data_IF_234559974944
#
_entry.id   IF_234559974944
#
_cell.length_a   1.000
_cell.length_b   1.000
_cell.length_c   1.000
_cell.angle_alpha   90.00
_cell.angle_beta   90.00
_cell.angle_gamma   90.00
#
_symmetry.space_group_name_H-M   'P 1'
#
loop_
_entity.id
_entity.type
_entity.pdbx_description
1 polymer ?
#
# COMPACT_ATOMS: atom_id res chain seq x y z
N UNK A 1 1.65 -8.86 25.07
CA UNK A 1 2.35 -8.01 23.92
C UNK A 1 1.15 -8.03 22.55
N UNK A 2 1.21 -6.97 22.12
CA UNK A 2 0.39 -6.31 20.79
C UNK A 2 1.66 -7.05 20.07
N UNK A 3 1.03 -7.78 19.46
CA UNK A 3 2.13 -8.21 17.70
C UNK A 3 2.24 -7.04 17.13
N UNK A 4 3.31 -6.81 17.16
CA UNK A 4 3.80 -5.41 15.54
C UNK A 4 3.27 -6.15 14.49
N UNK A 5 2.25 -6.84 14.15
CA UNK A 5 1.91 -7.27 13.19
C UNK A 5 2.27 -7.07 11.78
N UNK A 6 3.35 -6.59 11.69
CA UNK A 6 4.06 -6.02 10.18
C UNK A 6 3.71 -7.29 9.43
N UNK A 7 2.96 -7.49 8.65
CA UNK A 7 2.89 -8.96 7.71
C UNK A 7 1.52 -8.02 6.70
N UNK A 8 1.39 -7.46 6.24
CA UNK A 8 0.49 -6.65 5.44
C UNK A 8 1.09 -6.40 4.61
N UNK A 9 1.06 -5.82 2.86
CA UNK A 9 0.88 -4.96 2.00
C UNK A 9 -0.04 -4.75 1.46
N UNK A 10 0.08 -3.68 0.76
CA UNK A 10 -1.02 -3.00 0.05
C UNK A 10 -0.71 -3.32 -1.21
N UNK A 11 -1.77 -3.56 -2.18
CA UNK A 11 -1.80 -4.01 -3.71
C UNK A 11 -2.88 -3.10 -4.09
N UNK A 12 -2.58 -2.40 -5.33
CA UNK A 12 -3.57 -1.43 -6.08
C UNK A 12 -3.56 -2.29 -7.79
N UNK A 13 -4.94 -2.27 -8.01
CA UNK A 13 -5.05 -2.84 -9.35
C UNK A 13 -5.87 -1.88 -9.89
N UNK A 14 -6.03 -0.81 -11.12
CA UNK A 14 -6.53 -0.59 -12.40
C UNK A 14 -7.97 -0.97 -12.36
N UNK A 15 -8.88 -0.48 -12.01
CA UNK A 15 -10.26 -1.14 -12.67
C UNK A 15 -10.37 -1.25 -14.09
N UNK A 16 -9.69 -0.19 -14.73
CA UNK A 16 -9.86 0.16 -15.76
C UNK A 16 -9.21 -0.92 -17.33
N UNK A 17 -7.91 -1.43 -16.50
CA UNK A 17 -7.37 -2.32 -17.37
C UNK A 17 -7.62 -4.02 -16.83
N UNK A 18 -8.77 -4.05 -15.54
CA UNK A 18 -9.06 -5.52 -15.58
C UNK A 18 -7.37 -6.13 -15.22
N UNK A 19 -7.59 -7.73 -15.40
CA UNK A 19 -6.40 -8.26 -15.49
C UNK A 19 -5.44 -8.23 -16.30
N UNK A 20 -5.37 -7.29 -16.99
CA UNK A 20 -4.41 -7.30 -18.30
C UNK A 20 -2.91 -6.77 -17.50
N UNK A 21 -3.14 -5.73 -16.56
CA UNK A 21 -2.04 -4.63 -15.97
C UNK A 21 -1.51 -5.97 -14.84
N UNK A 22 0.12 -5.88 -14.70
CA UNK A 22 0.24 -6.30 -13.62
C UNK A 22 -0.20 -5.18 -12.43
N UNK A 23 -0.56 -5.66 -10.60
CA UNK A 23 -0.54 -4.84 -9.68
C UNK A 23 0.21 -4.10 -9.10
N UNK A 24 0.09 -3.30 -8.44
CA UNK A 24 1.59 -2.24 -7.68
C UNK A 24 1.11 -2.39 -6.25
N UNK A 25 2.25 -2.16 -5.76
CA UNK A 25 2.42 -2.21 -4.51
C UNK A 25 2.65 -1.07 -3.83
N UNK A 26 1.84 -0.46 -2.32
CA UNK A 26 2.44 0.28 -1.68
C UNK A 26 3.68 0.17 -0.98
N UNK A 27 4.48 0.85 -1.63
CA UNK A 27 6.03 1.79 -0.75
C UNK A 27 5.61 2.97 0.02
N UNK A 28 5.57 2.76 1.24
CA UNK A 28 5.35 4.00 2.42
C UNK A 28 6.79 4.74 2.24
N UNK A 29 6.67 5.68 2.15
CA UNK A 29 7.98 7.15 2.36
C UNK A 29 7.68 7.86 3.58
N UNK A 30 9.06 7.40 4.17
CA UNK A 30 8.98 8.23 5.60
C UNK A 30 10.23 9.31 5.80
N UNK A 31 10.39 10.36 6.15
CA UNK A 31 11.32 10.89 6.71
C UNK A 31 12.47 10.50 7.50
N UNK A 32 13.41 11.32 7.67
CA UNK A 32 14.92 10.78 8.24
C UNK A 32 14.24 10.64 9.64
N UNK A 33 13.41 11.22 10.36
CA UNK A 33 12.85 11.07 11.96
C UNK A 33 12.40 10.22 11.79
N UNK A 34 11.85 9.19 10.72
CA UNK A 34 10.52 7.85 10.99
C UNK A 34 9.08 8.59 10.61
N UNK A 35 8.62 9.34 10.57
CA UNK A 35 7.28 10.43 9.98
C UNK A 35 6.90 9.67 8.63
N UNK A 36 6.09 9.78 8.81
CA UNK A 36 4.56 9.44 7.08
C UNK A 36 4.80 10.33 6.86
N UNK A 37 5.46 10.48 5.46
CA UNK A 37 5.27 11.46 4.66
C UNK A 37 4.36 10.81 3.40
N UNK A 38 4.51 10.01 2.92
CA UNK A 38 3.28 9.65 1.75
C UNK A 38 3.36 8.01 1.68
N UNK A 39 2.51 7.74 0.13
CA UNK A 39 2.92 6.44 -0.32
C UNK A 39 3.23 6.50 -1.64
N UNK A 40 4.02 5.79 -2.38
CA UNK A 40 4.00 5.58 -3.75
C UNK A 40 3.66 4.33 -4.17
N UNK A 41 3.42 3.92 -5.00
CA UNK A 41 2.38 2.46 -5.61
C UNK A 41 3.52 2.31 -6.76
N UNK A 42 4.57 0.88 -6.69
CA UNK A 42 5.12 0.38 -7.75
C UNK A 42 4.82 -0.63 -8.11
N UNK A 43 5.48 -1.51 -9.04
CA UNK A 43 5.36 -2.98 -9.77
C UNK A 43 5.73 -4.38 -8.92
N UNK A 44 6.92 -3.52 -8.62
CA UNK A 44 7.67 -4.42 -7.96
C UNK A 44 7.49 -4.94 -6.22
N UNK A 45 6.84 -6.54 -5.97
CA UNK A 45 6.10 -6.66 -4.47
C UNK A 45 7.52 -6.88 -3.75
N UNK A 46 8.54 -7.07 -4.07
CA UNK A 46 9.34 -7.34 -3.19
C UNK A 46 10.23 -5.85 -2.49
N UNK A 47 9.88 -5.14 -3.06
CA UNK A 47 10.44 -3.34 -2.84
C UNK A 47 9.26 -2.90 -2.07
N UNK A 48 8.24 -3.77 -1.72
CA UNK A 48 6.81 -2.61 -1.18
C UNK A 48 7.38 -3.17 0.36
N UNK A 49 6.48 -2.08 1.14
CA UNK A 49 7.03 -1.92 2.16
C UNK A 49 6.16 -2.92 2.93
N UNK A 50 6.47 -3.66 3.76
CA UNK A 50 5.64 -4.38 4.91
C UNK A 50 5.07 -3.77 6.13
N UNK A 51 4.11 -3.64 6.03
CA UNK A 51 3.21 -2.80 7.26
C UNK A 51 2.30 -3.45 8.51
N UNK A 52 2.25 -2.89 9.37
CA UNK A 52 1.07 -2.94 10.22
C UNK A 52 -0.30 -2.74 9.46
N UNK A 53 -1.74 -3.86 10.49
CA UNK A 53 -3.03 -3.20 9.44
C UNK A 53 -3.18 -2.29 9.40
N UNK A 54 -2.73 -1.18 10.79
CA UNK A 54 -3.43 0.53 10.87
C UNK A 54 -2.19 1.24 9.99
N UNK A 55 -0.70 0.95 9.85
CA UNK A 55 0.29 1.58 8.79
C UNK A 55 -0.32 1.49 7.01
N UNK A 56 -1.25 -0.29 6.98
CA UNK A 56 -1.61 0.02 5.76
C UNK A 56 -2.91 0.87 5.68
N UNK A 57 -3.97 0.76 6.59
CA UNK A 57 -4.84 1.63 6.31
C UNK A 57 -4.86 3.27 6.43
N UNK A 58 -3.52 3.74 7.01
CA UNK A 58 -3.05 5.08 6.97
C UNK A 58 -2.90 5.38 5.53
N UNK A 59 -1.70 4.37 5.24
CA UNK A 59 -1.54 4.60 3.46
C UNK A 59 -2.60 4.28 2.97
N UNK A 60 -3.58 3.76 2.76
CA UNK A 60 -5.15 3.80 1.88
C UNK A 60 -5.47 5.02 2.23
N UNK A 61 -5.91 5.38 3.13
CA UNK A 61 -6.49 7.33 3.73
C UNK A 61 -5.69 8.05 2.69
N UNK A 62 -4.58 8.27 3.26
CA UNK A 62 -3.31 9.50 2.21
C UNK A 62 -3.64 8.50 0.72
N UNK A 63 -3.39 7.90 0.11
CA UNK A 63 -3.87 7.97 -1.48
C UNK A 63 -5.24 8.22 -2.14
N UNK A 64 -6.13 7.84 -1.01
CA UNK A 64 -7.44 8.16 -1.39
C UNK A 64 -7.82 9.89 -0.72
N UNK A 65 -7.01 10.13 0.09
CA UNK A 65 -7.37 11.76 0.00
C UNK A 65 -6.47 12.17 -1.20
N UNK A 66 -5.20 12.04 -1.39
CA UNK A 66 -3.87 12.61 -2.27
C UNK A 66 -3.84 12.21 -3.32
N UNK A 67 -4.38 11.42 -3.93
CA UNK A 67 -4.27 10.20 -5.57
C UNK A 67 -5.72 10.99 -5.87
N UNK A 68 -5.70 12.25 -7.09
CA UNK A 68 -7.13 12.55 -7.64
C UNK A 68 -7.75 10.78 -8.14
N UNK A 69 -6.91 10.16 -8.66
CA UNK A 69 -7.62 8.89 -9.67
C UNK A 69 -6.97 7.67 -8.56
N UNK A 70 -7.16 7.64 -7.21
CA UNK A 70 -7.59 6.63 -6.54
C UNK A 70 -8.55 5.83 -6.91
N UNK A 71 -9.85 6.31 -7.38
CA UNK A 71 -11.33 6.00 -7.45
C UNK A 71 -10.93 4.93 -8.70
N UNK A 72 -9.55 4.93 -9.54
CA UNK A 72 -9.67 4.11 -10.51
C UNK A 72 -8.85 3.08 -10.33
N UNK A 73 -8.59 2.72 -9.00
CA UNK A 73 -7.92 1.44 -8.86
C UNK A 73 -8.42 0.95 -7.58
N UNK A 74 -8.66 -0.41 -7.75
CA UNK A 74 -8.99 -1.79 -6.36
C UNK A 74 -8.03 -2.23 -5.42
N UNK A 75 -8.27 -0.73 -4.05
CA UNK A 75 -7.06 -1.06 -3.49
C UNK A 75 -7.50 -2.75 -2.52
N UNK A 76 -6.37 -3.32 -2.30
CA UNK A 76 -6.02 -4.75 -1.38
C UNK A 76 -5.36 -4.88 0.02
N UNK A 77 -5.47 -5.18 0.55
CA UNK A 77 -4.47 -5.36 1.83
C UNK A 77 -4.38 -6.87 2.14
N UNK A 78 -3.19 -7.17 1.91
CA UNK A 78 -2.61 -8.69 1.61
C UNK A 78 -1.80 -8.91 2.89
N UNK A 79 -2.38 -10.44 3.45
CA UNK A 79 -1.31 -10.58 4.53
C UNK A 79 -0.26 -11.77 3.49
N UNK A 80 0.75 -11.42 4.42
CA UNK A 80 2.40 -12.11 3.68
C UNK A 80 2.63 -13.06 4.82
N UNK A 81 2.33 -12.73 5.70
CA UNK A 81 2.57 -13.92 6.89
C UNK A 81 1.78 -15.08 7.20
N UNK A 82 2.20 -16.49 6.21
CA UNK A 82 1.80 -17.49 7.13
C UNK A 82 2.28 -18.39 7.88
#
# INVERSE_FOLDING_TARGET
MEQNDQRYLIQQNKIADGDQKPPVFAKVMRSKDGAFEGVSFIKSKEKASILTIEQANQAIEWAAKKKPNAHEYVTKIICVGQ
#
